data_IF_733868289261
#
_entry.id   IF_733868289261
#
_cell.length_a   1.000
_cell.length_b   1.000
_cell.length_c   1.000
_cell.angle_alpha   90.00
_cell.angle_beta   90.00
_cell.angle_gamma   90.00
#
_symmetry.space_group_name_H-M   'P 1'
#
loop_
_entity.id
_entity.type
_entity.pdbx_description
1 polymer ?
#
# COMPACT_ATOMS: atom_id res chain seq x y z
N UNK A 1 28.69 12.05 5.05
CA UNK A 1 27.26 11.82 4.98
C UNK A 1 26.85 11.29 6.12
N UNK A 2 25.58 12.12 6.87
CA UNK A 2 25.29 11.23 8.05
C UNK A 2 24.79 9.76 7.73
N UNK A 3 24.66 9.05 8.74
CA UNK A 3 24.38 7.36 8.15
C UNK A 3 22.41 7.67 8.18
N UNK A 4 22.07 7.06 7.28
CA UNK A 4 20.78 7.18 6.73
C UNK A 4 19.92 7.14 8.04
N UNK A 5 20.27 5.83 8.88
CA UNK A 5 19.31 5.31 10.34
C UNK A 5 19.34 6.48 11.08
N UNK A 6 20.21 7.31 11.07
CA UNK A 6 20.50 8.28 11.95
C UNK A 6 19.59 9.42 11.71
N UNK A 7 19.66 9.99 10.83
CA UNK A 7 18.92 10.76 9.50
C UNK A 7 17.45 10.50 10.25
N UNK A 8 16.84 9.28 10.14
CA UNK A 8 15.64 9.18 10.01
C UNK A 8 14.55 8.67 11.59
N UNK A 9 16.07 8.88 12.30
CA UNK A 9 15.71 8.58 13.48
C UNK A 9 15.66 10.12 14.67
N UNK A 10 16.41 11.10 13.80
CA UNK A 10 16.80 12.65 13.93
C UNK A 10 14.82 12.84 13.63
N UNK A 11 14.55 12.63 12.12
CA UNK A 11 13.27 13.14 11.93
C UNK A 11 12.39 13.06 12.77
N UNK A 12 12.40 11.52 13.32
CA UNK A 12 11.11 11.01 13.95
C UNK A 12 11.02 12.07 15.20
N UNK A 13 11.19 13.25 15.37
CA UNK A 13 11.01 14.17 16.70
C UNK A 13 10.35 15.36 15.46
N UNK A 14 10.89 15.60 14.31
CA UNK A 14 10.30 16.58 13.79
C UNK A 14 8.59 16.47 14.14
N UNK A 15 8.24 17.80 13.66
CA UNK A 15 6.93 18.09 13.16
C UNK A 15 5.88 17.30 12.19
N UNK A 16 5.17 16.47 12.40
CA UNK A 16 4.20 15.82 11.55
C UNK A 16 3.55 16.53 10.30
N UNK A 17 3.53 16.63 9.41
CA UNK A 17 3.00 17.29 8.19
C UNK A 17 1.69 17.68 8.64
N UNK A 18 0.54 18.53 8.34
CA UNK A 18 -0.42 18.71 8.68
C UNK A 18 -1.32 18.80 7.15
N UNK A 19 -2.10 17.91 6.93
CA UNK A 19 -2.88 18.65 5.38
C UNK A 19 -4.06 17.81 5.37
N UNK A 20 -4.71 18.41 4.62
CA UNK A 20 -5.87 17.98 4.11
C UNK A 20 -6.25 17.57 3.04
N UNK A 21 -5.89 16.26 2.37
CA UNK A 21 -6.28 15.17 1.73
C UNK A 21 -7.45 15.48 0.67
N UNK A 22 -7.79 15.72 -0.77
CA UNK A 22 -9.04 15.51 -0.84
C UNK A 22 -8.91 14.26 -1.59
N UNK A 23 -10.03 13.02 -1.57
CA UNK A 23 -10.41 12.29 -2.07
C UNK A 23 -11.38 12.13 -3.39
N UNK A 24 -11.44 11.19 -4.14
CA UNK A 24 -11.40 11.13 -5.47
C UNK A 24 -13.17 11.69 -5.36
N UNK A 25 -13.58 11.76 -4.32
CA UNK A 25 -15.24 12.22 -4.61
C UNK A 25 -15.57 13.38 -3.87
N UNK A 26 -14.33 14.36 -3.75
CA UNK A 26 -14.24 15.48 -3.49
C UNK A 26 -14.08 15.80 -1.61
N UNK A 27 -14.45 14.62 -0.99
CA UNK A 27 -14.08 14.66 0.60
C UNK A 27 -12.76 15.34 1.57
N UNK A 28 -13.11 15.95 2.15
CA UNK A 28 -11.22 16.10 2.80
C UNK A 28 -11.29 15.49 3.93
N UNK A 29 -9.84 14.78 4.14
CA UNK A 29 -9.60 13.80 4.44
C UNK A 29 -8.37 14.82 5.59
N UNK A 30 -8.29 14.69 6.86
CA UNK A 30 -7.34 15.43 7.83
C UNK A 30 -6.47 14.33 8.45
N UNK A 31 -4.99 14.78 7.73
CA UNK A 31 -3.87 14.02 7.89
C UNK A 31 -2.94 14.49 8.85
N UNK A 32 -2.46 13.76 9.97
CA UNK A 32 -0.92 14.23 10.15
C UNK A 32 -0.04 13.10 10.21
N UNK A 33 0.69 13.79 9.20
CA UNK A 33 1.74 12.72 8.58
C UNK A 33 3.04 12.80 8.77
N UNK A 34 3.70 11.98 9.81
CA UNK A 34 5.02 11.88 10.43
C UNK A 34 6.59 11.85 9.78
N UNK A 35 7.45 12.45 9.79
CA UNK A 35 8.31 12.79 8.61
C UNK A 35 8.98 11.14 7.97
N UNK A 36 9.01 10.46 8.62
CA UNK A 36 8.93 8.92 8.42
C UNK A 36 7.82 7.97 7.89
N UNK A 37 6.95 8.70 7.33
CA UNK A 37 6.00 8.08 6.56
C UNK A 37 5.00 8.86 5.37
N UNK A 38 5.16 8.21 4.33
CA UNK A 38 4.89 8.78 3.05
C UNK A 38 3.28 9.24 2.91
N UNK A 39 3.80 10.57 2.20
CA UNK A 39 2.48 11.06 2.59
C UNK A 39 1.80 10.95 1.36
N UNK A 40 0.15 11.02 1.45
CA UNK A 40 -0.48 10.77 -0.12
C UNK A 40 -0.08 11.56 -1.45
N UNK A 41 0.69 10.89 -2.36
CA UNK A 41 0.64 11.32 -3.73
C UNK A 41 -0.22 11.31 -4.74
N UNK A 42 -0.08 11.35 -6.10
CA UNK A 42 -0.34 10.94 -7.39
C UNK A 42 -0.66 9.48 -7.53
N UNK A 43 0.00 8.64 -7.02
CA UNK A 43 -0.39 7.40 -6.86
C UNK A 43 -1.40 6.55 -6.05
N UNK A 44 -1.54 7.34 -4.60
CA UNK A 44 -2.29 7.20 -3.61
C UNK A 44 -3.73 7.60 -4.35
N UNK A 45 -3.49 8.77 -4.93
CA UNK A 45 -5.03 9.88 -5.76
C UNK A 45 -5.41 8.51 -6.62
N UNK A 46 -4.41 8.13 -7.37
CA UNK A 46 -4.83 6.69 -8.48
C UNK A 46 -6.26 5.94 -8.03
N UNK A 47 -5.22 5.02 -6.78
CA UNK A 47 -5.34 4.01 -6.59
C UNK A 47 -7.04 4.91 -5.88
N UNK A 48 -6.86 5.78 -5.06
CA UNK A 48 -8.69 6.15 -4.80
C UNK A 48 -9.54 6.39 -5.72
N UNK A 49 -9.48 6.49 -6.86
CA UNK A 49 -10.26 6.90 -7.35
C UNK A 49 -10.40 5.36 -8.51
N UNK A 50 -9.65 4.52 -8.25
CA UNK A 50 -9.93 2.92 -9.11
C UNK A 50 -10.65 2.36 -8.04
N UNK A 51 -10.23 2.73 -6.74
CA UNK A 51 -11.61 1.76 -5.51
C UNK A 51 -12.77 2.87 -5.97
N UNK A 52 -13.00 3.91 -6.23
CA UNK A 52 -14.16 4.35 -6.32
C UNK A 52 -14.99 4.53 -7.29
N UNK A 53 -14.49 3.72 -8.75
CA UNK A 53 -14.74 3.29 -9.53
C UNK A 53 -15.64 1.67 -9.35
N UNK A 54 -15.51 1.05 -8.29
CA UNK A 54 -16.24 0.05 -7.82
C UNK A 54 -17.40 0.36 -7.23
N UNK A 55 -17.47 1.70 -6.78
CA UNK A 55 -18.89 2.30 -6.06
C UNK A 55 -18.79 1.74 -4.54
N UNK A 56 -19.70 1.92 -3.67
CA UNK A 56 -20.01 1.62 -2.48
C UNK A 56 -19.63 0.72 -2.11
N UNK A 57 -18.76 0.16 -1.13
CA UNK A 57 -18.35 -1.02 -0.45
C UNK A 57 -19.68 -1.74 0.38
N UNK A 58 -20.99 -0.98 0.68
CA UNK A 58 -21.65 -1.83 1.20
C UNK A 58 -21.31 -3.00 2.40
N UNK A 59 -20.06 -2.70 3.36
CA UNK A 59 -19.83 -3.27 4.56
C UNK A 59 -18.84 -4.93 3.75
N UNK A 60 -18.65 -4.79 2.29
CA UNK A 60 -17.21 -5.52 1.91
C UNK A 60 -16.09 -5.53 2.73
N UNK A 61 -15.10 -6.35 2.58
CA UNK A 61 -13.96 -6.37 3.02
C UNK A 61 -12.80 -5.96 2.25
N UNK A 62 -12.60 -4.76 2.81
CA UNK A 62 -11.17 -4.26 2.38
C UNK A 62 -9.92 -4.26 3.01
N UNK A 63 -8.65 -5.07 2.44
CA UNK A 63 -7.45 -5.24 3.03
C UNK A 63 -6.53 -4.15 2.55
N UNK A 64 -6.06 -2.93 2.89
CA UNK A 64 -4.84 -1.98 2.96
C UNK A 64 -3.62 -2.42 2.86
N UNK A 65 -2.76 -3.58 2.09
CA UNK A 65 -1.05 -3.62 2.36
C UNK A 65 -0.62 -2.09 2.56
N UNK A 66 0.60 -1.74 3.58
CA UNK A 66 1.17 -0.61 3.55
C UNK A 66 0.63 1.00 3.36
N UNK A 67 -0.57 0.72 4.67
CA UNK A 67 -1.10 2.02 5.05
C UNK A 67 -1.07 3.62 5.06
N UNK A 68 0.44 3.26 5.29
CA UNK A 68 1.31 4.94 5.36
C UNK A 68 0.05 6.01 6.36
N UNK A 69 0.12 7.10 5.59
CA UNK A 69 -1.04 8.08 6.76
C UNK A 69 -2.42 7.74 6.59
N UNK A 70 -2.90 6.80 6.03
CA UNK A 70 -4.03 6.19 6.06
C UNK A 70 -5.04 6.96 5.31
N UNK A 71 -4.70 7.25 4.06
CA UNK A 71 -5.72 8.41 3.63
C UNK A 71 -6.41 7.20 2.61
N UNK A 72 -5.93 6.56 2.25
CA UNK A 72 -6.71 5.84 1.06
C UNK A 72 -7.53 4.57 2.18
N UNK A 73 -7.48 4.04 3.03
CA UNK A 73 -8.06 3.32 4.05
C UNK A 73 -9.25 4.21 4.88
N UNK A 74 -9.16 5.63 5.17
CA UNK A 74 -9.86 6.33 5.56
C UNK A 74 -11.02 6.58 4.81
N UNK A 75 -10.42 7.00 3.18
CA UNK A 75 -11.05 7.88 2.42
C UNK A 75 -12.44 6.09 2.00
N UNK A 76 -11.77 4.88 2.22
CA UNK A 76 -12.33 3.48 1.65
C UNK A 76 -13.86 3.45 2.48
N UNK A 77 -13.01 3.73 4.15
CA UNK A 77 -14.01 3.19 5.45
C UNK A 77 -15.19 4.35 5.47
N UNK A 78 -14.86 5.38 4.70
CA UNK A 78 -15.87 6.83 4.05
C UNK A 78 -17.24 6.45 3.15
N UNK A 79 -16.14 5.73 2.35
CA UNK A 79 -17.12 4.96 1.36
C UNK A 79 -17.60 3.64 1.86
N UNK A 80 -17.89 3.26 2.88
CA UNK A 80 -18.41 2.44 3.23
C UNK A 80 -18.05 0.41 2.71
N UNK A 81 -16.92 0.81 2.86
CA UNK A 81 -16.02 -0.57 2.69
C UNK A 81 -15.59 -0.80 4.68
N UNK A 82 -15.24 -1.87 5.11
CA UNK A 82 -15.01 -2.40 6.16
C UNK A 82 -13.27 -2.91 6.07
N UNK A 83 -12.24 -1.88 6.66
CA UNK A 83 -11.15 -2.15 6.41
C UNK A 83 -10.45 -1.90 7.08
N UNK A 84 -9.44 -3.04 6.62
CA UNK A 84 -8.59 -4.01 7.41
C UNK A 84 -7.07 -3.39 6.97
N UNK A 85 -5.98 -2.48 7.47
CA UNK A 85 -4.87 -2.09 6.54
C UNK A 85 -3.51 -2.73 8.11
N UNK A 86 -2.52 -2.40 7.01
CA UNK A 86 -1.21 -2.83 8.06
C UNK A 86 -0.23 -2.17 7.44
N UNK A 87 0.99 -1.56 8.12
CA UNK A 87 2.10 -1.41 7.74
C UNK A 87 3.36 -1.80 8.73
N UNK A 88 4.08 -2.10 7.97
CA UNK A 88 5.60 -2.28 8.87
C UNK A 88 5.93 -1.77 9.05
N UNK A 89 5.97 -0.37 9.06
CA UNK A 89 6.28 1.21 9.99
C UNK A 89 5.32 0.86 10.98
N UNK A 90 6.19 1.31 12.57
CA UNK A 90 4.99 1.35 13.12
C UNK A 90 4.59 2.66 13.87
N UNK A 91 5.23 3.71 12.58
CA UNK A 91 5.13 5.40 12.73
C UNK A 91 3.72 5.19 12.11
N UNK A 92 3.77 4.72 11.10
CA UNK A 92 2.19 4.36 9.87
C UNK A 92 0.73 4.06 10.90
N UNK A 93 1.61 2.88 11.67
CA UNK A 93 0.07 2.41 11.97
C UNK A 93 0.01 3.32 13.31
N UNK A 94 0.41 4.35 14.15
CA UNK A 94 0.13 5.59 14.98
C UNK A 94 -0.54 6.10 14.24
N UNK A 95 0.07 6.90 13.39
CA UNK A 95 -0.58 7.82 12.33
C UNK A 95 -2.04 7.50 11.81
N UNK A 96 -2.15 6.31 10.81
CA UNK A 96 -3.40 6.04 10.66
C UNK A 96 -4.27 5.94 11.18
N UNK A 97 -4.71 5.14 13.03
CA UNK A 97 -4.95 5.14 13.98
C UNK A 97 -5.78 6.69 14.69
N UNK A 98 -4.76 7.28 14.61
CA UNK A 98 -4.82 8.58 15.07
C UNK A 98 -5.68 9.85 14.10
N UNK A 99 -5.44 9.39 12.58
CA UNK A 99 -5.76 10.28 11.71
C UNK A 99 -7.41 9.73 11.65
N UNK A 100 -7.78 8.28 11.39
CA UNK A 100 -8.98 7.59 11.46
C UNK A 100 -9.87 8.24 12.66
N UNK A 101 -9.48 7.87 14.02
CA UNK A 101 -9.91 8.97 15.12
C UNK A 101 -10.78 10.42 14.76
N UNK A 102 -9.51 11.17 13.96
CA UNK A 102 -9.54 12.63 13.43
C UNK A 102 -10.86 12.72 12.63
N UNK A 103 -10.64 11.74 11.96
CA UNK A 103 -12.02 11.68 10.71
C UNK A 103 -13.05 10.98 10.87
N UNK A 104 -13.23 10.55 12.44
CA UNK A 104 -14.48 9.66 12.79
C UNK A 104 -14.78 8.39 12.59
N UNK A 105 -13.99 7.36 11.36
CA UNK A 105 -13.43 6.38 10.83
C UNK A 105 -13.31 5.42 11.91
N UNK A 106 -14.00 4.00 11.34
CA UNK A 106 -13.31 2.45 12.41
C UNK A 106 -12.50 1.97 11.15
N UNK A 107 -11.09 1.77 11.70
CA UNK A 107 -10.36 0.92 11.14
C UNK A 107 -9.98 -0.18 12.08
N UNK A 108 -9.69 -1.38 11.33
CA UNK A 108 -8.62 -2.98 11.91
C UNK A 108 -7.21 -2.12 11.46
N UNK A 109 -6.64 -2.28 12.24
CA UNK A 109 -4.92 -2.29 11.96
C UNK A 109 -4.44 -2.98 12.75
N UNK A 110 -3.57 -3.23 12.11
CA UNK A 110 -2.32 -3.86 12.92
C UNK A 110 -0.52 -3.77 12.32
N UNK A 111 0.40 -3.60 13.16
CA UNK A 111 1.86 -3.74 12.95
C UNK A 111 2.17 -4.89 11.78
N UNK A 112 2.69 -5.01 10.98
CA UNK A 112 3.30 -5.78 10.00
C UNK A 112 2.94 -5.85 8.29
N UNK A 113 3.32 -6.76 7.42
CA UNK A 113 3.51 -6.73 6.16
C UNK A 113 4.59 -8.10 5.42
N UNK A 114 3.80 -8.22 4.34
CA UNK A 114 4.95 -9.02 3.85
C UNK A 114 5.97 -9.20 3.88
N UNK A 115 6.97 -10.63 4.55
CA UNK A 115 8.38 -10.67 4.10
C UNK A 115 8.83 -11.60 3.09
N UNK A 116 10.19 -11.64 2.68
CA UNK A 116 10.61 -12.22 1.46
C UNK A 116 10.34 -13.92 1.74
N UNK A 117 10.46 -14.43 3.10
CA UNK A 117 10.10 -15.71 3.88
C UNK A 117 8.64 -16.04 3.63
N UNK A 118 7.60 -15.26 3.31
CA UNK A 118 6.27 -14.93 4.32
C UNK A 118 6.02 -15.98 5.27
N UNK A 119 7.05 -15.60 6.12
CA UNK A 119 7.26 -16.59 7.73
C UNK A 119 6.43 -15.50 8.73
N UNK A 120 6.05 -14.33 7.96
CA UNK A 120 5.60 -13.56 9.42
C UNK A 120 4.41 -13.66 9.59
N UNK A 121 4.09 -14.61 10.88
CA UNK A 121 3.09 -15.35 11.33
C UNK A 121 2.14 -14.07 11.56
N UNK A 122 2.62 -13.12 12.31
CA UNK A 122 1.31 -12.30 12.72
C UNK A 122 1.02 -11.25 11.93
N UNK A 123 1.42 -10.67 10.79
CA UNK A 123 0.60 -10.65 9.68
C UNK A 123 -0.20 -11.62 8.91
N UNK A 124 0.15 -12.94 8.58
CA UNK A 124 -0.29 -14.02 7.85
C UNK A 124 -1.98 -14.04 8.86
N UNK A 125 -1.50 -14.39 10.77
CA UNK A 125 -2.45 -14.96 11.20
C UNK A 125 -3.82 -13.63 11.35
N UNK A 126 -3.29 -12.43 11.51
CA UNK A 126 -4.69 -11.10 11.02
C UNK A 126 -4.76 -11.41 9.62
N UNK A 127 -4.32 -11.45 8.66
CA UNK A 127 -4.73 -11.42 6.95
C UNK A 127 -6.30 -12.68 7.15
N UNK A 128 -5.53 -13.85 7.76
CA UNK A 128 -6.49 -15.20 7.73
C UNK A 128 -7.95 -14.97 8.77
N UNK A 129 -7.45 -14.26 9.89
CA UNK A 129 -8.54 -14.22 10.68
C UNK A 129 -9.84 -13.08 9.69
N UNK A 130 -8.97 -11.86 9.65
CA UNK A 130 -9.94 -11.00 8.96
C UNK A 130 -10.56 -11.13 7.59
N UNK A 131 -9.82 -12.28 6.87
CA UNK A 131 -10.66 -12.22 5.45
C UNK A 131 -11.67 -13.23 5.47
N UNK A 132 -12.48 -13.73 4.11
CA UNK A 132 -11.73 -13.59 3.13
C UNK A 132 -11.88 -11.94 3.01
N UNK A 133 -11.06 -11.36 2.11
CA UNK A 133 -11.39 -10.05 1.36
C UNK A 133 -12.02 -10.02 0.29
N UNK A 134 -13.40 -8.81 0.20
CA UNK A 134 -13.42 -8.51 -1.26
C UNK A 134 -12.64 -7.63 -2.41
N UNK A 135 -11.58 -7.08 -1.95
CA UNK A 135 -10.39 -6.47 -2.32
C UNK A 135 -9.55 -5.99 -1.31
N UNK A 136 -8.23 -6.45 -2.20
CA UNK A 136 -7.00 -6.39 -1.59
C UNK A 136 -5.82 -5.23 -2.21
N UNK A 137 -5.53 -4.32 -1.81
CA UNK A 137 -4.88 -3.43 -2.43
C UNK A 137 -3.49 -2.80 -2.04
N UNK A 138 -2.50 -2.39 -2.63
CA UNK A 138 -1.25 -2.41 -2.32
C UNK A 138 -0.44 -1.21 -3.18
N UNK A 139 -0.14 -0.31 -2.54
CA UNK A 139 0.64 1.05 -3.32
C UNK A 139 1.87 0.71 -3.08
N UNK A 140 2.65 -0.91 -4.07
CA UNK A 140 3.70 -1.18 -3.73
C UNK A 140 4.69 -0.51 -3.82
N UNK A 141 5.86 -0.72 -3.04
CA UNK A 141 7.13 0.10 -2.93
C UNK A 141 7.78 -0.77 -4.60
N UNK A 142 7.77 0.86 -5.77
CA UNK A 142 8.24 0.71 -6.71
C UNK A 142 9.65 0.80 -7.47
N UNK A 143 10.39 1.72 -6.34
CA UNK A 143 11.88 2.14 -6.61
C UNK A 143 12.75 0.85 -6.94
N UNK A 144 13.84 0.55 -7.60
CA UNK A 144 14.80 -0.10 -8.05
C UNK A 144 15.28 0.10 -6.50
N UNK A 145 16.33 -1.09 -5.86
CA UNK A 145 17.16 -0.83 -4.82
C UNK A 145 18.62 -0.01 -5.41
N UNK A 146 19.05 0.94 -4.66
CA UNK A 146 19.81 1.54 -5.43
C UNK A 146 21.14 0.72 -5.03
N UNK A 147 22.07 1.76 -6.10
CA UNK A 147 23.15 0.88 -6.92
C UNK A 147 24.58 1.05 -5.64
N UNK A 148 25.44 0.04 -5.81
CA UNK A 148 26.16 0.15 -5.00
C UNK A 148 27.29 1.83 -4.89
N UNK A 149 27.50 2.48 -3.75
CA UNK A 149 28.13 3.65 -3.81
C UNK A 149 26.99 4.75 -4.10
N UNK A 150 25.46 4.73 -4.14
CA UNK A 150 24.84 5.64 -4.31
C UNK A 150 24.05 5.64 -2.60
N UNK A 151 23.80 6.78 -2.11
CA UNK A 151 22.96 7.28 -1.36
C UNK A 151 21.84 6.33 -0.80
N UNK A 152 21.86 5.66 0.53
CA UNK A 152 20.39 4.81 1.03
C UNK A 152 19.39 5.69 1.49
N UNK A 153 17.82 5.31 1.41
CA UNK A 153 17.51 5.79 2.70
C UNK A 153 17.84 5.23 3.75
N UNK A 154 16.64 5.52 4.82
CA UNK A 154 16.57 5.12 6.38
C UNK A 154 16.01 3.63 6.43
N UNK A 155 16.13 2.71 7.33
CA UNK A 155 15.08 1.48 7.32
C UNK A 155 13.67 1.89 6.97
N UNK A 156 13.12 2.59 7.46
CA UNK A 156 11.47 3.15 7.37
C UNK A 156 11.11 3.46 5.97
N UNK A 157 11.83 4.50 5.40
CA UNK A 157 11.88 4.95 3.93
C UNK A 157 12.21 4.39 3.11
N UNK A 158 13.38 3.08 3.28
CA UNK A 158 13.67 2.01 2.16
C UNK A 158 12.01 1.00 2.19
N UNK A 159 11.89 0.63 3.47
CA UNK A 159 10.88 -0.28 3.49
C UNK A 159 9.26 0.12 3.12
N UNK A 160 9.11 1.59 2.87
CA UNK A 160 7.96 2.26 1.94
C UNK A 160 8.23 2.60 0.66
N UNK A 161 9.18 2.44 -0.32
CA UNK A 161 9.99 2.98 -1.41
C UNK A 161 10.42 1.91 -2.31
N UNK A 162 11.29 1.32 -1.79
CA UNK A 162 12.02 0.29 -2.18
C UNK A 162 11.40 -1.33 -2.79
N UNK A 163 11.71 -1.62 -3.73
CA UNK A 163 10.90 -2.85 -3.99
C UNK A 163 12.00 -3.83 -3.54
N UNK A 164 11.43 -5.36 -3.14
CA UNK A 164 12.67 -6.29 -2.84
C UNK A 164 13.98 -6.30 -3.36
N UNK A 165 14.51 -6.68 -2.63
CA UNK A 165 16.17 -6.80 -3.02
C UNK A 165 16.20 -7.85 -3.96
N UNK A 166 15.55 -8.72 -3.39
CA UNK A 166 15.50 -10.44 -3.93
C UNK A 166 15.47 -10.64 -5.36
N UNK A 167 15.41 -11.87 -5.82
CA UNK A 167 14.67 -11.95 -7.47
C UNK A 167 13.19 -12.06 -7.84
N UNK A 168 12.53 -11.73 -6.79
CA UNK A 168 11.27 -11.64 -6.77
C UNK A 168 10.77 -10.27 -5.93
N UNK A 169 9.63 -9.29 -6.89
CA UNK A 169 9.58 -8.65 -6.25
C UNK A 169 7.43 -8.27 -5.46
N UNK A 170 7.55 -7.86 -4.46
CA UNK A 170 6.57 -7.68 -3.61
C UNK A 170 5.44 -8.47 -3.99
N UNK A 171 4.83 -7.72 -5.50
CA UNK A 171 3.90 -8.09 -6.09
C UNK A 171 3.91 -9.93 -6.16
N UNK A 172 5.21 -9.93 -6.84
CA UNK A 172 5.00 -11.66 -7.13
C UNK A 172 5.17 -12.68 -5.77
N UNK A 173 5.96 -12.40 -4.60
CA UNK A 173 5.75 -12.78 -3.18
C UNK A 173 4.23 -12.61 -2.76
N UNK A 174 3.64 -11.53 -3.15
CA UNK A 174 1.97 -11.43 -3.19
C UNK A 174 1.17 -12.84 -3.56
N UNK A 175 1.24 -12.68 -4.79
CA UNK A 175 0.82 -13.51 -6.09
C UNK A 175 1.61 -15.12 -5.28
N UNK A 176 2.50 -15.34 -5.24
CA UNK A 176 2.89 -16.93 -4.39
C UNK A 176 2.25 -16.78 -3.23
N UNK A 177 1.88 -16.31 -2.35
CA UNK A 177 0.84 -15.85 -1.31
C UNK A 177 -0.22 -16.65 -1.19
N UNK A 178 -0.91 -15.98 -1.92
CA UNK A 178 -2.34 -15.86 -2.42
C UNK A 178 -2.77 -17.49 -3.20
N UNK A 179 -1.97 -17.54 -4.06
CA UNK A 179 -1.44 -19.10 -4.39
C UNK A 179 -1.52 -20.32 -3.70
N UNK A 180 -1.00 -20.33 -2.85
CA UNK A 180 -0.62 -20.87 -1.23
C UNK A 180 -2.15 -21.04 -0.49
N UNK A 181 -2.05 -19.55 -0.14
CA UNK A 181 -4.04 -19.41 0.74
C UNK A 181 -5.08 -18.96 -0.43
N UNK A 182 -5.57 -19.24 -1.03
CA UNK A 182 -6.49 -19.11 -2.14
C UNK A 182 -7.75 -18.27 -1.46
N UNK A 183 -7.93 -19.26 0.20
CA UNK A 183 -9.25 -18.30 1.26
C UNK A 183 -9.09 -17.23 0.96
N UNK A 184 -7.77 -16.55 1.44
CA UNK A 184 -7.42 -14.62 1.77
C UNK A 184 -8.36 -13.99 0.78
N UNK A 185 -8.77 -14.12 -0.30
CA UNK A 185 -9.87 -13.51 -1.27
C UNK A 185 -10.82 -14.50 -1.66
N UNK A 186 -12.05 -13.69 -1.41
CA UNK A 186 -13.09 -13.90 -1.80
C UNK A 186 -13.12 -14.05 -3.16
N UNK A 187 -14.51 -15.40 -3.55
CA UNK A 187 -14.34 -15.70 -4.72
C UNK A 187 -15.25 -14.73 -5.76
N UNK A 188 -14.53 -13.77 -6.98
CA UNK A 188 -15.29 -12.62 -7.21
C UNK A 188 -14.63 -11.92 -6.90
N UNK A 189 -13.58 -12.12 -5.83
CA UNK A 189 -12.53 -10.54 -5.10
C UNK A 189 -11.38 -10.34 -6.38
N UNK A 190 -10.96 -9.18 -5.98
CA UNK A 190 -9.81 -8.64 -6.77
C UNK A 190 -9.04 -8.20 -5.90
N UNK A 191 -7.72 -7.66 -6.90
CA UNK A 191 -6.11 -7.63 -6.02
C UNK A 191 -5.96 -6.55 -6.94
N UNK A 192 -5.64 -4.94 -6.15
CA UNK A 192 -4.76 -3.75 -7.06
C UNK A 192 -3.38 -3.87 -6.66
N UNK A 193 -3.02 -3.97 -7.68
CA UNK A 193 -1.41 -3.30 -7.16
C UNK A 193 -0.86 -2.28 -8.17
N UNK A 194 0.07 -1.25 -7.64
CA UNK A 194 0.91 -0.64 -8.37
C UNK A 194 1.96 -1.42 -9.18
N UNK A 195 1.85 -0.71 -10.24
CA UNK A 195 3.17 -0.94 -11.27
C UNK A 195 4.36 0.39 -11.62
N UNK A 196 5.00 0.73 -12.42
CA UNK A 196 5.65 1.49 -13.17
C UNK A 196 5.86 1.24 -14.39
N UNK A 197 6.30 1.96 -15.17
CA UNK A 197 7.05 1.85 -16.26
C UNK A 197 8.35 1.27 -16.35
N UNK A 198 9.30 1.34 -15.27
CA UNK A 198 10.36 0.31 -14.97
C UNK A 198 10.27 -1.35 -15.40
N UNK A 199 11.62 -1.67 -15.73
CA UNK A 199 11.68 -3.55 -16.23
C UNK A 199 11.17 -4.22 -15.46
N UNK A 200 11.35 -3.93 -14.07
CA UNK A 200 9.90 -5.14 -13.50
C UNK A 200 8.92 -4.58 -13.36
N UNK A 201 8.11 -3.65 -13.35
CA UNK A 201 6.70 -3.30 -13.38
C UNK A 201 6.34 -3.87 -14.65
N UNK A 202 7.18 -3.50 -15.40
CA UNK A 202 6.40 -4.09 -16.93
C UNK A 202 6.12 -5.47 -16.92
N UNK A 203 7.01 -6.35 -16.21
CA UNK A 203 7.06 -7.84 -16.35
C UNK A 203 5.15 -8.22 -15.24
N UNK A 204 5.42 -7.35 -14.07
CA UNK A 204 4.76 -7.63 -12.75
C UNK A 204 2.93 -8.64 -13.59
N UNK A 205 2.22 -7.55 -14.53
CA UNK A 205 1.59 -8.22 -14.74
C UNK A 205 1.57 -9.38 -15.93
N UNK A 206 2.34 -9.34 -16.49
CA UNK A 206 2.63 -10.46 -17.43
C UNK A 206 3.01 -12.08 -16.40
N UNK A 207 3.65 -11.82 -15.11
CA UNK A 207 3.50 -12.62 -13.96
C UNK A 207 2.35 -13.09 -13.59
N UNK A 208 1.76 -12.20 -13.23
CA UNK A 208 0.47 -12.46 -13.09
C UNK A 208 -0.80 -12.85 -13.75
N UNK A 209 -0.35 -13.03 -15.03
CA UNK A 209 -1.12 -13.92 -16.42
C UNK A 209 -0.89 -15.06 -16.68
N UNK A 210 1.01 -15.07 -16.22
CA UNK A 210 1.09 -16.64 -16.20
C UNK A 210 1.02 -17.83 -15.26
N UNK A 211 0.74 -17.05 -14.12
CA UNK A 211 -0.03 -17.49 -13.28
C UNK A 211 -1.55 -18.16 -13.07
N UNK A 212 -2.46 -17.92 -14.38
CA UNK A 212 -3.81 -17.96 -14.54
C UNK A 212 -4.50 -16.88 -13.94
N UNK A 213 -4.13 -16.06 -13.33
CA UNK A 213 -4.83 -14.97 -13.06
C UNK A 213 -5.39 -13.15 -14.08
N UNK A 214 -6.41 -13.82 -14.27
CA UNK A 214 -7.28 -12.35 -15.15
C UNK A 214 -6.79 -11.16 -14.93
N UNK A 215 -5.70 -10.33 -15.56
CA UNK A 215 -5.68 -9.44 -14.81
C UNK A 215 -6.10 -8.18 -16.51
N UNK A 216 -6.33 -6.85 -15.67
CA UNK A 216 -6.68 -6.00 -16.59
C UNK A 216 -6.33 -4.61 -15.93
N UNK A 217 -6.02 -3.30 -16.98
CA UNK A 217 -5.92 -2.18 -16.03
C UNK A 217 -6.62 -1.48 -15.63
N UNK A 218 -6.97 -1.02 -14.56
CA UNK A 218 -8.44 -0.04 -14.13
C UNK A 218 -7.80 1.32 -13.50
N UNK A 219 -6.46 1.88 -13.77
CA UNK A 219 -6.57 2.81 -13.57
C UNK A 219 -4.61 3.28 -14.33
N UNK A 220 -4.36 4.53 -15.21
CA UNK A 220 -3.48 5.13 -15.31
C UNK A 220 -3.05 6.47 -14.92
N UNK A 221 -1.70 6.99 -14.73
CA UNK A 221 -1.17 8.28 -14.90
C UNK A 221 0.27 8.47 -15.32
N UNK A 222 0.11 9.64 -16.06
CA UNK A 222 1.49 9.71 -16.57
C UNK A 222 2.05 11.17 -15.72
N UNK A 223 3.09 10.93 -15.21
CA UNK A 223 3.98 11.70 -14.46
C UNK A 223 4.55 12.65 -15.48
N UNK A 224 5.07 13.79 -14.69
CA UNK A 224 5.78 15.14 -15.60
C UNK A 224 7.15 14.35 -15.53
N UNK A 225 7.56 13.57 -15.49
CA UNK A 225 9.46 12.79 -15.58
C UNK A 225 9.27 11.78 -16.30
N UNK A 226 7.96 11.63 -16.86
CA UNK A 226 8.10 10.34 -17.70
C UNK A 226 7.60 9.06 -17.12
N UNK A 227 7.56 9.19 -16.20
CA UNK A 227 7.25 7.81 -15.14
C UNK A 227 5.53 7.89 -15.56
N UNK A 228 5.35 6.46 -15.95
CA UNK A 228 3.62 5.85 -15.62
C UNK A 228 3.30 5.36 -14.48
N UNK A 229 2.38 5.91 -13.41
CA UNK A 229 1.58 4.47 -12.48
C UNK A 229 0.78 3.97 -13.51
N UNK A 230 0.70 2.68 -13.08
CA UNK A 230 -0.38 1.80 -13.62
C UNK A 230 -0.94 0.72 -12.25
N UNK A 231 -2.22 0.91 -12.09
CA UNK A 231 -2.82 -0.12 -11.26
C UNK A 231 -3.53 -1.18 -12.01
N UNK A 232 -3.31 -2.35 -11.89
CA UNK A 232 -4.12 -3.30 -12.69
C UNK A 232 -4.54 -3.90 -11.44
N UNK A 233 -5.62 -5.00 -11.86
CA UNK A 233 -6.73 -5.40 -11.21
C UNK A 233 -5.90 -7.19 -11.45
N UNK A 234 -6.43 -8.09 -10.66
CA UNK A 234 -5.97 -9.31 -11.23
C UNK A 234 -7.01 -10.03 -9.78
#
# INVERSE_FOLDING_TARGET
MSDPTHREVESQNDKPLEMNWINSKGEEIYLLVPKTVYPPREDTELLDLCISKIGNGNGRKLLEIGCGSGALSISAANNGWRVTACDINPLAVVATKGNAERNKVKLELFEGGLDESNSNSDFLHHFENDGPFDLIVWNLPYLSPPLEGEPRLGPLEDAGLIDSEGNEGWGEILLNLINQKPTLLKKGGAIYLLHTNNPRGNLLQSTWRQSLWATRIVGENDLEDGERLTYFSA
#
